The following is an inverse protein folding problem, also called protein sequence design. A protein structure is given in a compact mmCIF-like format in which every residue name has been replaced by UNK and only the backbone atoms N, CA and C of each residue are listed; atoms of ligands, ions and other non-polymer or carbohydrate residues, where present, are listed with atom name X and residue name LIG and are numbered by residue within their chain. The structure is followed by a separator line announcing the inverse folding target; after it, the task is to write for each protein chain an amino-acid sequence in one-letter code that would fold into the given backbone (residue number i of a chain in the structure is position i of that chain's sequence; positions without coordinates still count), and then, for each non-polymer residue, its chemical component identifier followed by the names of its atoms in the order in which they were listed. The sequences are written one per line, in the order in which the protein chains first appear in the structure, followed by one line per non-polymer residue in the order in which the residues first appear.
data_IF_237240455087
#
_entry.id   IF_237240455087
#
_cell.length_a   1.000
_cell.length_b   1.000
_cell.length_c   1.000
_cell.angle_alpha   90.00
_cell.angle_beta   90.00
_cell.angle_gamma   90.00
#
_symmetry.space_group_name_H-M   'P 1'
#
loop_
_entity.id
_entity.type
_entity.pdbx_description
1 polymer ?
#
# COMPACT_ATOMS: atom_id res chain seq x y z
N UNK A 1 31.71 -11.85 28.24
CA UNK A 1 31.37 -10.19 28.93
C UNK A 1 30.88 -9.44 27.97
N UNK A 2 29.88 -8.38 27.99
CA UNK A 2 29.30 -7.82 26.94
C UNK A 2 29.73 -6.74 27.00
N UNK A 3 30.66 -6.31 25.69
CA UNK A 3 31.38 -4.68 25.92
C UNK A 3 30.37 -3.84 25.58
N UNK A 4 30.88 -2.20 25.53
CA UNK A 4 30.29 -1.30 25.46
C UNK A 4 29.54 -0.95 23.62
N UNK A 5 28.33 -1.00 23.99
CA UNK A 5 27.27 -0.94 22.73
C UNK A 5 27.01 0.28 22.21
N UNK A 6 27.11 0.62 21.20
CA UNK A 6 26.49 2.34 20.49
C UNK A 6 25.92 2.18 20.56
N UNK A 7 25.59 3.83 20.38
CA UNK A 7 23.91 4.53 20.84
C UNK A 7 23.11 4.19 19.70
N UNK A 8 21.93 4.01 19.63
CA UNK A 8 20.80 4.22 18.65
C UNK A 8 19.11 4.80 19.03
N UNK A 9 18.41 5.41 18.44
CA UNK A 9 18.03 5.60 18.13
C UNK A 9 16.31 5.17 18.88
N UNK A 10 16.83 3.82 19.45
CA UNK A 10 15.92 2.81 20.09
C UNK A 10 16.14 2.25 20.81
N UNK A 11 15.94 2.25 22.50
CA UNK A 11 16.24 1.28 23.52
C UNK A 11 14.97 0.66 24.18
N UNK A 12 15.10 0.43 25.27
CA UNK A 12 14.30 -0.98 25.56
C UNK A 12 12.89 -0.52 26.76
N UNK A 13 12.05 -1.33 26.76
CA UNK A 13 11.06 -0.70 28.58
C UNK A 13 11.89 -0.39 29.07
N UNK A 14 11.21 1.12 29.85
CA UNK A 14 11.44 1.93 30.20
C UNK A 14 12.80 3.11 30.42
N UNK A 15 13.70 2.81 28.84
CA UNK A 15 13.94 3.83 27.95
C UNK A 15 14.13 3.60 26.47
N UNK A 16 12.97 3.86 26.02
CA UNK A 16 12.94 3.95 24.62
C UNK A 16 13.47 4.72 23.55
N UNK A 17 13.77 5.75 24.43
CA UNK A 17 14.22 7.31 23.66
C UNK A 17 13.51 8.05 23.38
N UNK A 18 12.36 8.05 23.54
CA UNK A 18 11.62 9.33 23.24
C UNK A 18 11.76 10.51 24.11
N UNK A 19 11.38 11.07 23.60
CA UNK A 19 11.50 12.71 24.53
C UNK A 19 9.98 12.36 26.06
N UNK A 20 10.80 13.28 26.89
CA UNK A 20 10.07 13.07 28.37
C UNK A 20 8.37 13.99 28.07
N UNK A 21 7.60 12.77 28.48
CA UNK A 21 6.13 12.77 28.59
C UNK A 21 5.68 13.12 30.25
N UNK A 22 4.99 13.94 30.67
CA UNK A 22 3.98 14.26 31.73
C UNK A 22 2.74 15.12 31.34
N UNK A 23 1.79 14.73 31.79
CA UNK A 23 0.50 15.17 31.87
C UNK A 23 -0.23 14.42 30.99
N UNK A 24 -0.22 13.46 29.99
CA UNK A 24 -0.80 12.32 29.81
C UNK A 24 -1.22 11.33 29.86
N UNK A 25 -2.75 11.12 30.70
CA UNK A 25 -3.22 10.25 31.02
C UNK A 25 -4.11 9.16 30.26
N UNK A 26 -3.75 7.76 30.03
CA UNK A 26 -4.61 7.06 29.14
C UNK A 26 -5.13 6.09 29.75
N UNK A 27 -6.31 5.56 29.24
CA UNK A 27 -7.52 4.80 29.91
C UNK A 27 -7.63 3.64 29.09
N UNK A 28 -8.07 2.61 29.50
CA UNK A 28 -8.83 1.15 28.72
C UNK A 28 -9.60 0.41 29.50
N UNK A 29 -9.97 -0.32 29.06
CA UNK A 29 -11.45 -1.16 29.44
C UNK A 29 -10.81 -2.64 28.72
N UNK A 30 -11.03 -3.46 30.08
CA UNK A 30 -10.56 -5.09 29.58
C UNK A 30 -11.26 -5.53 28.61
N UNK A 31 -10.55 -5.65 27.40
CA UNK A 31 -10.95 -6.84 26.28
C UNK A 31 -12.65 -7.76 26.70
N UNK A 32 -12.47 -8.55 27.83
CA UNK A 32 -13.18 -9.46 28.14
C UNK A 32 -14.50 -8.83 28.56
N UNK A 33 -14.50 -7.53 29.10
CA UNK A 33 -15.71 -6.43 29.41
C UNK A 33 -16.28 -5.37 28.48
N UNK A 34 -15.90 -6.02 26.91
CA UNK A 34 -16.05 -5.39 25.75
C UNK A 34 -16.89 -6.22 25.38
N UNK A 35 -17.75 -5.82 24.02
CA UNK A 35 -18.50 -6.57 22.83
C UNK A 35 -17.56 -6.99 21.93
N UNK A 36 -17.32 -8.49 21.51
CA UNK A 36 -15.98 -7.89 20.15
C UNK A 36 -16.37 -7.87 19.40
N UNK A 37 -16.20 -6.78 18.54
CA UNK A 37 -16.57 -6.75 17.02
C UNK A 37 -17.92 -6.07 16.75
N UNK A 38 -17.85 -5.57 18.42
CA UNK A 38 -18.89 -4.26 17.87
C UNK A 38 -19.00 -3.07 16.81
N UNK A 39 -20.34 -3.25 16.08
CA UNK A 39 -20.71 -2.34 15.28
C UNK A 39 -19.24 -2.46 13.97
N UNK A 40 -18.66 -3.84 13.92
CA UNK A 40 -17.95 -3.98 12.45
C UNK A 40 -18.64 -3.50 11.08
N UNK A 41 -19.75 -3.93 11.03
CA UNK A 41 -20.17 -4.22 9.74
C UNK A 41 -20.51 -2.68 9.36
N UNK A 42 -21.39 -1.34 10.47
CA UNK A 42 -21.23 -0.27 10.00
C UNK A 42 -19.93 0.62 9.88
N UNK A 43 -19.21 0.22 10.61
CA UNK A 43 -17.99 1.60 10.71
C UNK A 43 -16.93 0.59 9.63
N UNK A 44 -17.12 -0.47 9.61
CA UNK A 44 -15.96 -1.16 8.15
C UNK A 44 -16.36 -0.48 6.48
N UNK A 45 -17.80 -0.74 6.64
CA UNK A 45 -17.92 -0.38 5.18
C UNK A 45 -18.11 1.44 4.49
N UNK A 46 -18.27 2.41 5.68
CA UNK A 46 -18.40 3.80 5.91
C UNK A 46 -17.23 3.68 6.06
N UNK A 47 -16.31 3.50 7.27
CA UNK A 47 -14.69 3.83 7.15
C UNK A 47 -13.78 3.40 5.88
N UNK A 48 -14.06 2.36 5.72
CA UNK A 48 -13.24 1.55 4.40
C UNK A 48 -13.31 2.65 3.37
N UNK A 49 -14.59 2.66 2.89
CA UNK A 49 -15.22 3.74 1.52
C UNK A 49 -14.33 4.83 1.70
N UNK A 50 -14.67 5.47 3.02
CA UNK A 50 -13.80 7.23 3.35
C UNK A 50 -12.08 6.47 2.91
N UNK A 51 -11.63 5.66 3.36
CA UNK A 51 -10.30 5.73 3.43
C UNK A 51 -9.44 5.38 2.22
N UNK A 52 -10.70 4.75 0.97
CA UNK A 52 -10.14 4.07 -0.12
C UNK A 52 -10.28 5.00 -0.92
N UNK A 53 -11.35 6.50 -1.18
CA UNK A 53 -11.74 7.42 -1.54
C UNK A 53 -10.88 8.35 -1.75
N UNK A 54 -10.29 8.88 -0.38
CA UNK A 54 -9.14 9.58 -0.12
C UNK A 54 -7.54 9.16 -0.99
N UNK A 55 -7.50 7.80 -1.33
CA UNK A 55 -6.24 7.54 -2.06
C UNK A 55 -6.44 6.34 -3.36
N UNK A 56 -7.19 6.33 -4.02
CA UNK A 56 -7.77 5.49 -5.12
C UNK A 56 -7.31 5.81 -6.27
N UNK A 57 -7.64 7.81 -6.23
CA UNK A 57 -6.73 8.22 -7.26
C UNK A 57 -5.11 7.71 -7.63
N UNK A 58 -4.74 8.08 -6.40
CA UNK A 58 -3.08 7.36 -6.40
C UNK A 58 -2.90 6.19 -7.01
N UNK A 59 -3.63 5.47 -6.97
CA UNK A 59 -3.26 4.13 -6.97
C UNK A 59 -3.88 3.93 -8.73
N UNK A 60 -5.14 4.42 -8.94
CA UNK A 60 -5.97 4.13 -9.99
C UNK A 60 -5.56 4.70 -11.22
N UNK A 61 -4.51 6.13 -11.10
CA UNK A 61 -4.07 6.73 -12.66
C UNK A 61 -2.76 6.35 -12.98
N UNK A 62 -2.03 5.94 -11.90
CA UNK A 62 -0.72 5.37 -12.75
C UNK A 62 -1.09 3.51 -13.06
N UNK A 63 -1.96 2.68 -12.10
CA UNK A 63 -2.50 1.67 -12.38
C UNK A 63 -3.00 1.30 -14.07
N UNK A 64 -3.72 2.46 -14.25
CA UNK A 64 -4.48 2.94 -15.41
C UNK A 64 -3.37 2.98 -16.82
N UNK A 65 -2.54 3.63 -16.33
CA UNK A 65 -1.76 4.62 -17.35
C UNK A 65 -0.68 3.02 -17.55
N UNK A 66 -0.41 2.21 -17.14
CA UNK A 66 -0.02 1.32 -17.08
C UNK A 66 -0.20 -0.09 -18.13
N UNK A 67 -1.51 -0.35 -17.42
CA UNK A 67 -2.28 -0.96 -18.17
C UNK A 67 -3.06 -0.60 -19.50
N UNK A 68 -3.02 0.75 -20.01
CA UNK A 68 -3.44 1.27 -21.38
C UNK A 68 -2.16 0.89 -22.18
N UNK A 69 -1.17 1.28 -21.36
CA UNK A 69 -0.27 0.72 -22.44
C UNK A 69 0.57 -0.43 -22.64
N UNK A 70 0.18 -1.33 -21.68
CA UNK A 70 0.22 -2.59 -21.89
C UNK A 70 -0.43 -3.37 -22.59
N UNK A 71 -1.93 -2.89 -22.85
CA UNK A 71 -2.63 -3.17 -23.74
C UNK A 71 -2.10 -2.72 -25.31
N UNK A 72 -2.40 -1.78 -25.17
CA UNK A 72 -1.58 -1.27 -26.94
C UNK A 72 -0.43 -2.29 -27.30
N UNK A 73 0.69 -2.15 -26.60
CA UNK A 73 1.65 -2.95 -26.73
C UNK A 73 1.54 -4.17 -27.32
N UNK A 74 0.76 -5.21 -26.22
CA UNK A 74 0.25 -6.50 -26.93
C UNK A 74 -0.73 -6.41 -27.74
N UNK A 75 -1.49 -6.02 -28.22
CA UNK A 75 -2.41 -6.12 -29.19
C UNK A 75 -1.50 -5.43 -30.70
N UNK A 76 -0.58 -4.40 -30.46
CA UNK A 76 0.19 -4.13 -31.67
C UNK A 76 0.78 -5.20 -31.77
N UNK A 77 1.48 -5.72 -30.70
CA UNK A 77 2.86 -7.39 -31.20
C UNK A 77 1.98 -8.82 -31.53
N UNK A 78 0.69 -8.83 -31.26
CA UNK A 78 -0.12 -9.71 -31.72
C UNK A 78 -0.25 -9.28 -33.18
N UNK A 79 -0.76 -7.94 -33.59
CA UNK A 79 -1.22 -7.77 -34.97
C UNK A 79 0.08 -7.87 -35.89
N UNK A 80 1.75 -8.10 -35.26
CA UNK A 80 2.52 -7.68 -35.92
C UNK A 80 2.54 -9.30 -37.03
N UNK A 81 2.87 -10.26 -35.85
CA UNK A 81 2.71 -11.94 -35.99
C UNK A 81 1.20 -12.22 -36.50
N UNK A 82 0.76 -11.25 -37.10
CA UNK A 82 -0.81 -11.82 -37.98
C UNK A 82 -0.26 -11.90 -39.72
N UNK A 83 -0.86 -12.48 -40.67
CA UNK A 83 -0.20 -12.16 -41.80
C UNK A 83 -0.42 -10.68 -42.40
N UNK A 84 -1.64 -10.36 -42.06
CA UNK A 84 -1.95 -9.08 -42.28
C UNK A 84 -0.42 -7.73 -41.59
N UNK A 85 0.04 -8.10 -40.62
CA UNK A 85 1.32 -6.95 -40.07
C UNK A 85 2.58 -7.62 -40.14
N UNK A 86 2.25 -8.73 -41.49
CA UNK A 86 4.02 -9.16 -42.05
C UNK A 86 5.06 -8.13 -42.49
N UNK A 87 4.07 -6.70 -43.21
CA UNK A 87 5.07 -5.74 -44.03
C UNK A 87 5.09 -5.21 -43.14
N UNK A 88 4.77 -4.74 -42.27
CA UNK A 88 4.79 -3.91 -40.61
C UNK A 88 6.15 -4.53 -40.20
N UNK A 89 5.78 -5.87 -39.69
CA UNK A 89 6.94 -6.17 -38.68
C UNK A 89 8.21 -7.04 -39.58
N UNK A 90 8.44 -6.88 -41.01
CA UNK A 90 9.84 -6.50 -41.72
C UNK A 90 10.26 -5.54 -41.90
N UNK A 91 9.59 -4.10 -42.00
CA UNK A 91 10.34 -3.06 -41.71
C UNK A 91 10.71 -2.61 -40.23
N UNK A 92 9.66 -2.86 -39.57
CA UNK A 92 10.10 -2.58 -38.07
C UNK A 92 11.41 -3.36 -37.24
N UNK A 93 11.37 -4.52 -38.14
CA UNK A 93 12.39 -6.10 -37.33
C UNK A 93 14.16 -5.48 -38.31
N UNK A 94 13.75 -4.93 -38.58
CA UNK A 94 15.17 -4.12 -39.62
C UNK A 94 16.27 -3.23 -38.47
#
# INVERSE_FOLDING_TARGET
MGGASAKTFMGWWGSIGSPKQKGVTSYAVSPYAQKPLNGIYHNAVFNTFRRVKSQVLYVAIPAGLYWMWWVNCRDYNEYLYTKAGKEELDRVNV
#
